data_IF_774850505303
#
_entry.id   IF_774850505303
#
_cell.length_a   1.000
_cell.length_b   1.000
_cell.length_c   1.000
_cell.angle_alpha   90.00
_cell.angle_beta   90.00
_cell.angle_gamma   90.00
#
_symmetry.space_group_name_H-M   'P 1'
#
loop_
_entity.id
_entity.type
_entity.pdbx_description
1 polymer ?
#
# COMPACT_ATOMS: atom_id res chain seq x y z
N UNK A 1 13.81 0.93 -0.70
CA UNK A 1 12.57 0.20 -0.12
C UNK A 1 12.12 -0.80 -1.14
N UNK A 2 12.11 -2.21 -1.10
CA UNK A 2 12.02 -3.24 -1.93
C UNK A 2 10.39 -2.78 -1.93
N UNK A 3 9.71 -2.82 -3.03
CA UNK A 3 8.23 -3.52 -3.39
C UNK A 3 7.36 -4.85 -2.61
N UNK A 4 6.51 -4.56 -1.73
CA UNK A 4 5.91 -5.96 -1.61
C UNK A 4 4.53 -6.02 -1.87
N UNK A 5 4.16 -7.13 -2.13
CA UNK A 5 2.92 -7.48 -2.14
C UNK A 5 1.96 -7.14 -0.69
N UNK A 6 1.10 -6.01 -0.63
CA UNK A 6 0.06 -5.94 0.69
C UNK A 6 -1.68 -6.65 0.30
N UNK A 7 -1.93 -7.39 1.82
CA UNK A 7 -3.15 -7.55 1.35
C UNK A 7 -4.16 -6.34 2.14
N UNK A 8 -4.69 -6.15 1.05
CA UNK A 8 -5.77 -4.71 1.46
C UNK A 8 -7.31 -5.01 1.62
N UNK A 9 -8.64 -5.33 2.66
CA UNK A 9 -9.48 -5.63 2.27
C UNK A 9 -10.06 -4.69 1.56
N UNK A 10 -11.34 -5.06 0.57
CA UNK A 10 -11.77 -4.31 -0.14
C UNK A 10 -13.49 -4.94 -0.02
N UNK A 11 -13.97 -5.28 1.25
CA UNK A 11 -15.40 -5.81 1.56
C UNK A 11 -16.16 -4.45 1.60
N UNK A 12 -15.31 -3.77 1.83
CA UNK A 12 -16.22 -2.03 2.37
C UNK A 12 -17.28 -2.14 0.92
N UNK A 13 -16.71 -2.27 -0.81
CA UNK A 13 -16.71 -2.31 -1.60
C UNK A 13 -18.13 -2.94 -1.87
N UNK A 14 -18.68 -3.95 -0.99
CA UNK A 14 -19.19 -4.51 -1.45
C UNK A 14 -19.49 -5.01 -2.90
N UNK A 15 -18.40 -5.95 -3.53
CA UNK A 15 -18.01 -5.92 -4.78
C UNK A 15 -18.19 -7.65 -5.09
N UNK A 16 -19.03 -8.31 -5.55
CA UNK A 16 -19.25 -9.78 -5.69
C UNK A 16 -18.03 -10.62 -5.78
N UNK A 17 -17.48 -11.80 -5.11
CA UNK A 17 -16.56 -12.50 -4.84
C UNK A 17 -14.94 -11.76 -5.31
N UNK A 18 -15.32 -10.48 -4.01
CA UNK A 18 -13.92 -9.76 -4.00
C UNK A 18 -13.70 -8.93 -2.83
N UNK A 19 -13.78 -9.93 -1.56
CA UNK A 19 -13.32 -9.80 -0.59
C UNK A 19 -11.53 -8.51 0.16
N UNK A 20 -11.07 -9.50 -0.84
CA UNK A 20 -8.93 -9.15 -0.36
C UNK A 20 -8.55 -8.88 -1.97
N UNK A 21 -7.42 -8.20 -1.53
CA UNK A 21 -6.79 -8.02 -3.06
C UNK A 21 -5.23 -7.86 -2.13
N UNK A 22 -4.39 -7.97 -3.22
CA UNK A 22 -2.52 -7.92 -2.59
C UNK A 22 -2.27 -6.86 -4.07
N UNK A 23 -1.38 -5.89 -3.70
CA UNK A 23 -1.05 -4.34 -4.14
C UNK A 23 0.44 -4.91 -3.71
N UNK A 24 1.47 -4.49 -4.80
CA UNK A 24 2.39 -4.28 -4.77
C UNK A 24 2.65 -2.58 -4.07
N UNK A 25 3.22 -2.21 -3.18
CA UNK A 25 3.47 -1.06 -2.63
C UNK A 25 4.32 -0.67 -1.66
N UNK A 26 4.98 0.26 -1.35
CA UNK A 26 5.30 0.79 -0.45
C UNK A 26 4.63 2.18 0.40
N UNK A 27 4.44 2.11 1.83
CA UNK A 27 3.52 2.75 2.73
C UNK A 27 4.55 3.64 3.57
N UNK A 28 3.65 5.05 3.44
CA UNK A 28 4.49 6.06 4.10
C UNK A 28 2.94 6.35 4.55
N UNK A 29 3.16 7.63 6.26
CA UNK A 29 1.90 8.10 7.02
C UNK A 29 3.09 9.71 6.84
N UNK A 30 1.87 10.51 6.99
CA UNK A 30 2.28 12.24 7.14
C UNK A 30 1.39 12.08 8.60
N UNK A 31 2.18 11.96 9.83
CA UNK A 31 1.90 12.10 11.08
C UNK A 31 2.61 12.76 11.84
N UNK A 32 2.33 13.47 12.48
CA UNK A 32 3.02 14.68 13.04
C UNK A 32 3.83 13.78 14.78
N UNK A 33 4.90 13.56 15.09
CA UNK A 33 5.95 13.48 15.83
C UNK A 33 4.93 13.39 17.35
N UNK A 34 4.33 14.10 17.81
CA UNK A 34 3.06 14.14 19.19
C UNK A 34 2.19 13.17 18.73
N UNK A 35 1.90 12.09 17.55
CA UNK A 35 0.83 11.07 17.35
C UNK A 35 1.49 10.17 17.13
N UNK A 36 2.83 10.09 17.31
CA UNK A 36 3.76 8.52 16.69
C UNK A 36 3.12 7.53 17.47
N UNK A 37 2.58 7.90 18.58
CA UNK A 37 2.32 6.64 20.05
C UNK A 37 1.70 5.45 18.99
N UNK A 38 0.52 6.28 18.88
CA UNK A 38 -0.53 5.43 18.21
C UNK A 38 -0.23 4.31 16.88
N UNK A 39 1.08 5.15 16.46
CA UNK A 39 1.57 4.55 14.96
C UNK A 39 2.57 3.66 15.22
N UNK A 40 3.42 3.69 16.14
CA UNK A 40 4.43 3.00 16.36
C UNK A 40 4.04 1.57 17.14
N UNK A 41 2.47 1.92 17.81
CA UNK A 41 2.43 0.07 18.60
C UNK A 41 1.64 -0.50 17.37
N UNK A 42 1.49 -0.16 16.21
CA UNK A 42 1.40 -0.68 15.10
C UNK A 42 2.30 -1.84 14.03
N UNK A 43 2.97 -0.48 14.19
CA UNK A 43 4.09 -0.57 12.56
C UNK A 43 5.60 -0.70 13.25
N UNK A 44 6.06 -0.66 14.79
CA UNK A 44 7.34 -0.70 15.30
C UNK A 44 8.09 0.83 15.60
N UNK A 45 8.96 1.07 16.07
CA UNK A 45 9.54 1.51 16.81
C UNK A 45 10.76 2.25 16.16
N UNK A 46 10.99 1.70 14.66
CA UNK A 46 12.33 2.08 13.59
C UNK A 46 11.53 2.63 12.66
N UNK A 47 12.32 3.92 12.05
CA UNK A 47 11.41 4.58 10.75
C UNK A 47 12.23 5.41 10.15
N UNK A 48 12.34 5.64 8.97
CA UNK A 48 13.16 6.38 8.30
C UNK A 48 11.92 7.74 7.59
N UNK A 49 12.33 8.79 7.97
CA UNK A 49 11.81 10.27 7.55
C UNK A 49 12.25 10.48 6.53
N UNK A 50 11.20 11.15 5.63
CA UNK A 50 12.04 11.67 4.15
C UNK A 50 10.77 13.07 4.11
N UNK A 51 11.00 14.19 3.42
CA UNK A 51 10.43 15.22 2.89
C UNK A 51 9.20 15.14 2.05
N UNK A 52 8.43 16.17 2.00
CA UNK A 52 7.19 15.84 1.44
C UNK A 52 7.88 16.24 -0.18
N UNK A 53 8.06 17.20 -0.44
CA UNK A 53 8.84 17.31 -1.81
C UNK A 53 9.71 15.84 -2.29
N UNK A 54 10.13 15.47 -1.66
CA UNK A 54 10.88 14.12 -2.01
C UNK A 54 9.85 12.86 -2.70
N UNK A 55 9.25 13.14 -1.51
CA UNK A 55 7.98 12.27 -1.82
C UNK A 55 6.78 11.88 -3.30
N UNK A 56 6.75 14.01 -3.42
CA UNK A 56 6.05 14.08 -4.32
C UNK A 56 6.82 13.47 -6.01
N UNK A 57 8.00 13.87 -5.28
CA UNK A 57 9.42 13.76 -6.75
C UNK A 57 9.20 12.21 -7.46
N UNK A 58 9.02 11.94 -6.33
CA UNK A 58 9.60 10.13 -6.60
C UNK A 58 8.03 9.62 -7.02
N UNK A 59 6.82 10.01 -6.82
CA UNK A 59 5.13 9.63 -7.39
C UNK A 59 4.73 9.21 -6.19
N UNK A 60 5.70 9.12 -4.74
CA UNK A 60 4.31 8.83 -4.01
C UNK A 60 2.55 10.00 -3.62
N UNK A 61 1.98 8.87 -3.52
CA UNK A 61 0.49 9.90 -3.74
C UNK A 61 0.15 9.13 -2.26
N UNK A 62 -0.95 10.23 -1.96
CA UNK A 62 -1.85 10.47 -0.72
C UNK A 62 -2.97 9.35 -1.28
N UNK A 63 -3.60 8.31 -0.16
CA UNK A 63 -4.58 7.93 -0.92
C UNK A 63 -6.38 8.38 0.07
N UNK A 64 -7.43 8.15 -1.56
CA UNK A 64 -8.26 8.28 -0.70
C UNK A 64 -8.83 7.35 0.17
N UNK A 65 -9.55 7.74 1.39
CA UNK A 65 -10.07 7.54 2.15
C UNK A 65 -12.19 7.43 1.97
N UNK A 66 -12.63 6.18 1.92
CA UNK A 66 -13.81 6.01 1.14
C UNK A 66 -14.83 5.88 2.11
N UNK A 67 -15.62 6.86 2.45
CA UNK A 67 -17.10 6.08 3.62
C UNK A 67 -17.73 5.18 3.02
N UNK A 68 -17.82 4.14 3.57
CA UNK A 68 -18.55 3.23 3.11
C UNK A 68 -20.45 3.50 3.00
N UNK A 69 -20.31 4.50 3.76
CA UNK A 69 -21.76 4.72 3.77
C UNK A 69 -22.16 6.01 2.32
N UNK A 70 -21.06 6.42 1.64
CA UNK A 70 -21.29 7.59 0.76
C UNK A 70 -21.77 7.16 -0.38
N UNK A 71 -22.24 8.11 -1.49
CA UNK A 71 -22.80 7.58 -2.85
C UNK A 71 -21.21 7.71 -3.84
N UNK A 72 -20.20 7.82 -3.03
CA UNK A 72 -18.71 7.50 -4.11
C UNK A 72 -18.67 6.14 -3.92
N UNK A 73 -18.44 5.51 -2.66
CA UNK A 73 -19.00 4.07 -2.50
C UNK A 73 -19.52 3.30 -3.54
N UNK A 74 -21.11 3.79 -3.80
CA UNK A 74 -22.13 3.27 -4.55
C UNK A 74 -21.86 3.09 -5.47
N UNK A 75 -21.25 4.08 -7.00
CA UNK A 75 -20.78 4.31 -7.47
C UNK A 75 -19.67 3.90 -8.26
N UNK A 76 -18.48 3.52 -7.43
CA UNK A 76 -17.42 2.84 -6.94
C UNK A 76 -17.65 1.45 -7.61
N UNK A 77 -18.55 1.18 -6.78
CA UNK A 77 -19.02 -0.60 -6.29
C UNK A 77 -19.84 -0.83 -7.63
N UNK A 78 -20.87 -0.12 -7.90
CA UNK A 78 -21.63 -0.25 -9.34
C UNK A 78 -20.63 0.00 -10.84
N UNK A 79 -19.90 0.42 -11.10
CA UNK A 79 -18.55 0.57 -12.22
C UNK A 79 -17.96 -0.57 -12.05
N UNK A 80 -17.17 -0.78 -10.93
CA UNK A 80 -16.73 -1.87 -10.66
C UNK A 80 -17.56 -3.33 -11.36
N UNK A 81 -18.35 -3.67 -10.43
CA UNK A 81 -18.99 -4.63 -11.19
C UNK A 81 -19.82 -4.50 -12.58
N UNK A 82 -20.09 -3.70 -12.80
CA UNK A 82 -20.42 -3.40 -14.44
C UNK A 82 -19.32 -3.45 -15.46
N UNK A 83 -17.94 -2.93 -14.99
CA UNK A 83 -17.06 -2.94 -15.69
C UNK A 83 -16.39 -4.93 -15.78
N UNK A 84 -16.49 -5.11 -14.61
CA UNK A 84 -15.62 -6.94 -14.82
C UNK A 84 -16.77 -7.63 -15.45
N UNK A 85 -18.17 -7.75 -14.98
CA UNK A 85 -19.04 -8.86 -15.56
C UNK A 85 -19.63 -8.46 -17.00
N UNK A 86 -19.03 -7.50 -17.65
CA UNK A 86 -19.09 -7.06 -19.15
C UNK A 86 -18.22 -8.09 -20.03
N UNK A 87 -19.00 -9.42 -20.65
CA UNK A 87 -18.23 -10.06 -21.75
C UNK A 87 -17.66 -9.35 -22.77
N UNK A 88 -17.98 -8.44 -23.00
CA UNK A 88 -17.71 -7.38 -23.94
C UNK A 88 -16.05 -7.09 -24.00
N UNK A 89 -15.44 -7.47 -25.09
CA UNK A 89 -14.31 -7.64 -25.02
C UNK A 89 -13.63 -5.88 -25.88
N UNK A 90 -13.66 -4.65 -25.53
CA UNK A 90 -13.72 -4.03 -26.00
C UNK A 90 -12.74 -2.67 -25.02
N UNK A 91 -11.71 -2.18 -26.11
CA UNK A 91 -10.46 -1.56 -26.23
C UNK A 91 -10.68 -0.49 -25.20
N UNK A 92 -12.09 0.77 -25.32
CA UNK A 92 -12.78 1.45 -24.08
C UNK A 92 -12.59 0.94 -22.85
N UNK A 93 -13.20 -0.04 -22.92
CA UNK A 93 -14.02 -0.93 -21.99
C UNK A 93 -12.74 -1.39 -20.76
N UNK A 94 -11.51 -2.13 -21.31
CA UNK A 94 -10.46 -2.34 -21.00
C UNK A 94 -9.73 -1.00 -20.55
N UNK A 95 -9.64 -0.05 -21.00
CA UNK A 95 -9.10 1.22 -20.37
C UNK A 95 -9.85 1.55 -19.31
N UNK A 96 -10.99 1.35 -19.54
CA UNK A 96 -12.28 1.70 -17.48
C UNK A 96 -11.70 0.85 -16.80
N UNK A 97 -11.90 -0.33 -17.16
CA UNK A 97 -11.14 -1.56 -15.87
C UNK A 97 -9.63 -1.00 -15.58
N UNK A 98 -8.88 -1.03 -16.42
CA UNK A 98 -7.52 -0.31 -16.13
C UNK A 98 -7.47 0.76 -14.53
N UNK A 99 -8.35 1.90 -15.57
CA UNK A 99 -8.10 3.13 -14.61
C UNK A 99 -9.09 2.74 -13.33
N UNK A 100 -10.31 1.57 -13.35
CA UNK A 100 -11.15 1.45 -11.80
C UNK A 100 -9.74 0.56 -11.06
N UNK A 101 -9.28 -0.22 -11.30
CA UNK A 101 -7.69 -0.89 -10.51
C UNK A 101 -6.37 -0.27 -10.36
N UNK A 102 -6.43 0.84 -10.71
CA UNK A 102 -5.58 1.75 -10.63
C UNK A 102 -6.17 3.05 -9.45
N UNK A 103 -7.53 3.04 -9.78
CA UNK A 103 -7.66 3.98 -8.04
C UNK A 103 -7.74 3.19 -7.56
N UNK A 104 -8.29 1.78 -7.31
CA UNK A 104 -8.16 0.81 -6.05
C UNK A 104 -7.29 0.77 -5.36
N UNK A 105 -5.95 0.98 -6.15
CA UNK A 105 -4.94 0.42 -5.57
C UNK A 105 -4.51 2.28 -4.35
N UNK A 106 -5.50 3.05 -4.59
CA UNK A 106 -4.91 4.00 -3.72
C UNK A 106 -6.27 4.67 -3.01
N UNK A 107 -7.10 3.94 -2.70
CA UNK A 107 -8.55 3.36 -2.02
C UNK A 107 -8.31 2.78 -0.46
N UNK A 108 -9.21 3.32 0.60
CA UNK A 108 -8.69 2.55 1.80
C UNK A 108 -10.32 2.87 2.67
N UNK A 109 -11.27 2.09 3.61
CA UNK A 109 -11.85 2.73 3.83
C UNK A 109 -11.58 3.54 5.08
N UNK A 110 -12.49 4.62 5.58
CA UNK A 110 -11.98 5.48 6.66
C UNK A 110 -12.17 4.54 8.01
N UNK A 111 -12.93 3.84 8.22
CA UNK A 111 -13.31 2.64 9.21
C UNK A 111 -12.83 1.23 8.58
N UNK A 112 -12.25 0.26 8.87
CA UNK A 112 -12.18 -1.00 8.81
C UNK A 112 -11.45 -2.05 10.09
N UNK A 113 -11.11 -3.10 9.98
CA UNK A 113 -9.99 -4.06 11.04
C UNK A 113 -8.87 -3.70 10.23
N UNK A 114 -7.91 -4.20 11.44
CA UNK A 114 -6.33 -4.24 11.42
C UNK A 114 -6.14 -5.77 11.91
N UNK A 115 -5.39 -6.53 11.92
CA UNK A 115 -4.88 -7.46 12.15
C UNK A 115 -3.40 -7.28 13.18
N UNK A 116 -3.25 -7.57 14.31
CA UNK A 116 -2.36 -7.43 14.95
C UNK A 116 -2.41 -9.24 15.96
N UNK A 117 -0.90 -9.38 16.22
CA UNK A 117 -0.63 -10.44 16.96
C UNK A 117 -1.90 -11.24 16.76
N UNK A 118 -2.75 -11.44 16.02
CA UNK A 118 -3.94 -12.54 15.85
C UNK A 118 -5.06 -12.08 15.98
N UNK A 119 -5.05 -10.94 16.80
CA UNK A 119 -6.69 -10.35 17.13
C UNK A 119 -6.66 -9.35 15.80
N UNK A 120 -7.89 -8.92 16.05
CA UNK A 120 -8.17 -7.71 14.94
C UNK A 120 -9.20 -6.61 15.77
N UNK A 121 -8.91 -5.61 15.36
CA UNK A 121 -9.19 -4.15 16.28
C UNK A 121 -9.61 -3.11 14.87
N UNK A 122 -10.09 -3.08 15.29
CA UNK A 122 -11.53 -1.57 14.66
C UNK A 122 -10.60 -0.26 14.55
N UNK A 123 -10.35 0.32 13.39
CA UNK A 123 -9.43 1.02 13.68
C UNK A 123 -9.74 1.97 12.45
N UNK A 124 -9.96 3.40 12.67
CA UNK A 124 -9.84 4.67 11.65
C UNK A 124 -8.72 5.00 10.86
N UNK A 125 -8.85 4.45 9.69
CA UNK A 125 -7.40 4.44 8.78
C UNK A 125 -7.21 6.33 8.40
N UNK A 126 -8.21 7.39 8.71
CA UNK A 126 -7.82 8.53 8.48
C UNK A 126 -7.04 9.16 9.16
N UNK A 127 -6.22 8.78 10.66
CA UNK A 127 -5.40 8.83 11.44
C UNK A 127 -4.07 8.74 11.15
N UNK A 128 -3.94 7.62 9.84
CA UNK A 128 -2.49 7.31 9.52
C UNK A 128 -2.33 8.11 8.25
N UNK A 129 -3.36 8.92 7.51
CA UNK A 129 -2.82 10.14 6.62
C UNK A 129 -1.78 9.18 5.67
N UNK A 130 -2.59 8.01 5.28
CA UNK A 130 -1.06 7.27 4.40
C UNK A 130 -0.86 8.09 2.96
N UNK A 131 0.10 7.68 2.38
CA UNK A 131 0.57 7.82 1.19
C UNK A 131 1.35 6.57 0.37
N UNK A 132 0.99 6.40 -0.78
CA UNK A 132 1.57 4.93 -1.01
C UNK A 132 2.38 5.34 -2.78
N UNK A 133 3.08 4.64 -2.57
CA UNK A 133 4.53 4.44 -3.70
C UNK A 133 3.52 2.76 -4.22
N UNK A 134 3.32 2.95 -5.31
CA UNK A 134 3.25 1.93 -6.13
C UNK A 134 3.57 1.78 -7.32
N UNK A 135 4.77 0.99 -8.17
CA UNK A 135 5.02 0.64 -8.86
C UNK A 135 4.96 0.64 -10.16
N UNK A 136 5.53 0.94 -11.27
CA UNK A 136 4.93 0.54 -12.79
C UNK A 136 5.04 -0.60 -13.10
N UNK A 137 3.96 -1.73 -12.96
CA UNK A 137 4.72 -3.26 -13.34
C UNK A 137 4.13 -2.84 -14.84
N UNK A 138 5.22 -3.68 -15.74
CA UNK A 138 4.67 -3.49 -17.20
C UNK A 138 5.05 -5.07 -17.31
N UNK A 139 4.37 -5.60 -18.89
CA UNK A 139 4.32 -6.91 -19.25
C UNK A 139 6.16 -7.78 -19.09
N UNK A 140 6.92 -7.36 -19.40
CA UNK A 140 8.43 -7.60 -19.00
C UNK A 140 9.04 -8.43 -17.89
N UNK A 141 7.78 -7.81 -17.06
CA UNK A 141 8.28 -8.08 -15.42
C UNK A 141 7.63 -9.54 -15.13
N UNK A 142 6.73 -9.79 -15.75
CA UNK A 142 5.96 -10.96 -15.41
C UNK A 142 4.82 -11.11 -14.73
N UNK A 143 4.80 -10.10 -13.63
CA UNK A 143 3.54 -9.92 -12.12
C UNK A 143 2.50 -9.24 -11.80
N UNK A 144 1.78 -9.91 -11.62
CA UNK A 144 0.34 -8.94 -11.60
C UNK A 144 0.57 -7.96 -11.03
N UNK A 145 -0.16 -7.09 -11.52
CA UNK A 145 -0.40 -5.71 -10.82
C UNK A 145 -1.46 -5.73 -9.61
N UNK A 146 -2.31 -6.57 -9.65
CA UNK A 146 -3.11 -6.79 -8.29
C UNK A 146 -3.34 -8.46 -8.15
N UNK A 147 -3.35 -9.14 -6.99
CA UNK A 147 -3.43 -10.10 -6.66
C UNK A 147 -4.74 -10.74 -6.14
N UNK A 148 -5.66 -11.42 -6.91
CA UNK A 148 -7.35 -11.41 -6.46
C UNK A 148 -7.48 -12.64 -4.99
N UNK A 149 -8.16 -12.49 -4.41
CA UNK A 149 -8.21 -13.79 -2.46
C UNK A 149 -7.93 -14.87 -3.29
N UNK A 150 -8.48 -15.75 -4.44
CA UNK A 150 -8.21 -17.20 -5.21
C UNK A 150 -6.49 -17.45 -4.72
N UNK A 151 -5.61 -16.70 -5.45
CA UNK A 151 -4.02 -16.61 -5.50
C UNK A 151 -3.78 -16.10 -3.87
N UNK A 152 -3.76 -14.83 -2.97
CA UNK A 152 -3.40 -14.95 -1.91
C UNK A 152 -3.76 -16.50 -1.05
N UNK A 153 -4.59 -17.03 -0.58
CA UNK A 153 -5.27 -17.90 -0.05
C UNK A 153 -4.52 -19.37 -0.74
N UNK A 154 -3.88 -18.83 -2.05
CA UNK A 154 -2.21 -20.12 -2.25
C UNK A 154 -1.47 -19.53 -1.28
N UNK A 155 -0.55 -20.17 -0.42
CA UNK A 155 0.22 -19.72 0.25
C UNK A 155 2.06 -20.00 -1.06
N UNK A 156 1.55 -20.52 -1.87
CA UNK A 156 2.67 -21.33 -2.83
C UNK A 156 2.54 -20.07 -4.09
N UNK A 157 1.81 -19.55 -4.29
CA UNK A 157 1.13 -18.52 -5.28
C UNK A 157 1.57 -17.23 -4.59
N UNK A 158 1.22 -17.12 -3.84
CA UNK A 158 1.48 -15.62 -2.96
C UNK A 158 2.82 -15.27 -2.53
N UNK A 159 3.63 -16.49 -2.20
CA UNK A 159 4.98 -15.96 -1.80
C UNK A 159 5.49 -16.58 -3.17
N UNK A 160 5.86 -16.65 -4.71
CA UNK A 160 6.22 -16.51 -5.58
C UNK A 160 6.10 -15.23 -5.99
N UNK A 161 5.31 -14.67 -6.08
CA UNK A 161 5.02 -13.70 -6.75
C UNK A 161 5.69 -11.87 -5.55
N UNK A 162 5.60 -12.42 -4.31
CA UNK A 162 6.28 -11.89 -3.21
C UNK A 162 8.00 -11.32 -3.66
N UNK A 163 8.20 -12.58 -3.40
CA UNK A 163 9.72 -13.02 -4.00
C UNK A 163 9.88 -12.83 -5.43
N UNK A 164 9.30 -13.32 -6.35
CA UNK A 164 9.46 -11.92 -7.78
C UNK A 164 9.62 -10.83 -7.61
N UNK A 165 8.60 -10.11 -7.41
CA UNK A 165 8.49 -8.80 -7.29
C UNK A 165 10.12 -8.12 -6.35
N UNK A 166 10.65 -8.31 -5.32
CA UNK A 166 11.53 -8.18 -4.38
C UNK A 166 12.81 -8.32 -5.48
N UNK A 167 12.80 -8.72 -6.26
CA UNK A 167 14.36 -9.14 -7.26
C UNK A 167 14.30 -8.43 -8.20
N UNK A 168 13.03 -7.55 -8.68
CA UNK A 168 13.45 -6.64 -9.45
C UNK A 168 13.54 -5.02 -8.98
N UNK A 169 14.46 -4.63 -8.97
CA UNK A 169 15.40 -3.51 -8.52
C UNK A 169 14.70 -2.32 -9.22
N UNK A 170 14.20 -2.40 -10.43
CA UNK A 170 13.75 -1.29 -11.24
C UNK A 170 12.04 -0.99 -11.04
N UNK A 171 11.94 -1.89 -9.97
CA UNK A 171 10.14 -1.52 -8.88
C UNK A 171 10.36 -1.06 -8.02
N UNK A 172 11.98 -1.31 -7.22
CA UNK A 172 12.11 -1.05 -5.79
C UNK A 172 12.01 0.98 -5.95
N UNK A 173 11.75 1.77 -4.48
CA UNK A 173 11.92 2.71 -4.34
C UNK A 173 12.73 3.33 -4.25
N UNK A 174 13.71 3.87 -4.76
CA UNK A 174 14.92 4.17 -4.82
C UNK A 174 15.25 6.12 -4.00
N UNK A 175 16.39 5.82 -3.16
CA UNK A 175 16.17 6.92 -2.47
C UNK A 175 18.02 6.83 -2.38
N UNK A 176 18.20 8.14 -1.93
CA UNK A 176 19.74 8.36 -1.56
C UNK A 176 20.14 9.02 0.29
N UNK A 177 21.06 9.04 0.48
CA UNK A 177 21.08 9.28 2.36
C UNK A 177 20.56 10.78 2.19
N UNK A 178 20.99 12.07 1.28
CA UNK A 178 20.81 13.28 1.48
C UNK A 178 19.42 13.41 1.37
N UNK A 179 18.32 12.35 0.87
CA UNK A 179 17.00 12.30 0.79
C UNK A 179 16.65 11.94 2.56
N UNK A 180 17.17 11.43 3.28
CA UNK A 180 16.77 11.18 4.35
C UNK A 180 16.65 12.32 5.56
N UNK A 181 15.71 12.65 6.12
CA UNK A 181 15.39 13.67 6.70
C UNK A 181 15.55 13.82 8.50
N UNK A 182 15.38 12.03 8.74
CA UNK A 182 15.35 11.59 10.28
C UNK A 182 14.95 10.44 10.04
N UNK A 183 15.91 9.79 11.01
CA UNK A 183 15.73 8.15 11.52
C UNK A 183 15.18 8.31 12.82
N UNK A 184 14.02 7.38 12.91
CA UNK A 184 13.60 6.85 14.66
C UNK A 184 14.09 5.19 14.48
N UNK A 185 14.66 5.64 16.06
CA UNK A 185 15.17 3.89 16.92
C UNK A 185 14.54 4.04 18.28
N UNK A 186 14.44 2.93 18.70
CA UNK A 186 13.79 2.20 19.82
C UNK A 186 14.46 3.13 20.63
N UNK A 187 15.27 2.96 21.23
CA UNK A 187 16.18 3.63 22.42
C UNK A 187 17.44 4.25 21.93
N UNK A 188 17.87 4.44 23.43
CA UNK A 188 19.65 5.30 22.97
C UNK A 188 20.61 4.20 22.29
N UNK A 189 20.56 3.33 22.98
CA UNK A 189 21.51 2.05 22.29
C UNK A 189 21.54 2.08 20.96
N UNK A 190 20.35 1.54 20.48
CA UNK A 190 20.19 1.66 18.96
C UNK A 190 20.82 3.37 18.44
N UNK A 191 20.66 4.08 18.56
CA UNK A 191 20.71 5.39 18.27
C UNK A 191 22.78 5.59 18.27
N UNK A 192 23.33 4.83 19.46
CA UNK A 192 24.40 4.47 19.47
C UNK A 192 25.37 4.00 18.27
N UNK A 193 24.48 2.97 17.86
CA UNK A 193 24.55 2.16 16.99
C UNK A 193 24.91 2.66 15.38
N UNK A 194 24.03 3.42 15.19
CA UNK A 194 23.40 3.79 14.29
C UNK A 194 24.25 4.83 13.60
N UNK A 195 24.64 5.61 14.77
CA UNK A 195 25.86 6.87 14.64
C UNK A 195 26.98 6.14 14.02
N UNK A 196 27.44 5.35 14.91
CA UNK A 196 28.86 4.19 14.47
C UNK A 196 28.86 3.78 12.98
N UNK A 197 27.53 3.34 12.64
CA UNK A 197 27.22 2.98 10.85
C UNK A 197 27.45 3.88 10.51
N UNK A 198 27.09 5.16 10.37
CA UNK A 198 26.39 6.51 9.96
C UNK A 198 28.34 6.78 9.37
N UNK A 199 29.03 7.25 10.53
CA UNK A 199 30.47 7.64 10.54
C UNK A 199 31.58 7.02 10.00
N UNK A 200 31.23 5.24 9.87
CA UNK A 200 32.40 4.40 9.07
C UNK A 200 32.38 4.67 7.95
N UNK A 201 30.57 4.76 6.96
CA UNK A 201 30.46 5.26 5.62
C UNK A 201 30.66 6.32 5.29
#
# INVERSE_FOLDING_TARGET
FFTVYYEESIEYLEIEDLLKIALPMVCFCDINFSRLESHVYYYGKFGIGFSKEWAIRKGVQPIHYINKNSSIKEDISYLFSKSMNSEINDDNLNCYRSYLLVHLMYMKPIIGTMRREGDYDDRNFTDEKEWRFIPKIKEEHELPLIIPSKYIENDKAYNSFSEGITQKDDLWLKFEVNDIEYLMVENESYRKDLIEVILEN
#
